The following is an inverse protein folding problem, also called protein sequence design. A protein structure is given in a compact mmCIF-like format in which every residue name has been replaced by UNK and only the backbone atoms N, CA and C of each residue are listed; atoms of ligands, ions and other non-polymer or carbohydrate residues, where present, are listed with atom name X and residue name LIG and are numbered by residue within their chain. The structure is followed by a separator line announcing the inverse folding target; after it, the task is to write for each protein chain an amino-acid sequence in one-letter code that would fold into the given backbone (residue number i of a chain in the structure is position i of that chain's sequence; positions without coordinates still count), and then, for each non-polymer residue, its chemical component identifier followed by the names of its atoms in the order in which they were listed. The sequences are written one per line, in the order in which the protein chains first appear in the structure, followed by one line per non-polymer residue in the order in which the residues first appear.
data_IF_533447153391
#
_entry.id   IF_533447153391
#
_cell.length_a   1.000
_cell.length_b   1.000
_cell.length_c   1.000
_cell.angle_alpha   90.00
_cell.angle_beta   90.00
_cell.angle_gamma   90.00
#
_symmetry.space_group_name_H-M   'P 1'
#
loop_
_entity.id
_entity.type
_entity.pdbx_description
1 polymer ?
#
# COMPACT_ATOMS: atom_id res chain seq x y z
N UNK A 1 6.43 -20.69 14.85
CA UNK A 1 5.62 -19.97 15.54
C UNK A 1 4.19 -19.18 14.73
N UNK A 2 3.28 -19.56 14.96
CA UNK A 2 1.96 -18.74 14.16
C UNK A 2 1.49 -17.50 15.32
N UNK A 3 0.79 -16.51 14.60
CA UNK A 3 0.17 -15.22 15.11
C UNK A 3 1.27 -14.02 15.70
N UNK A 4 2.35 -13.75 15.27
CA UNK A 4 3.61 -12.73 15.51
C UNK A 4 3.12 -11.56 15.75
N UNK A 5 2.16 -11.35 14.75
CA UNK A 5 1.69 -9.94 14.94
C UNK A 5 0.50 -9.67 15.92
N UNK A 6 0.37 -10.22 16.79
CA UNK A 6 -0.32 -10.68 18.32
C UNK A 6 0.44 -11.23 19.78
N UNK A 7 1.75 -11.53 19.00
CA UNK A 7 2.72 -12.67 20.06
C UNK A 7 2.46 -11.62 21.36
N UNK A 8 2.71 -11.81 22.31
CA UNK A 8 3.49 -11.89 23.87
C UNK A 8 4.97 -11.86 24.01
N UNK A 9 5.68 -10.62 23.63
CA UNK A 9 7.08 -10.56 23.31
C UNK A 9 8.09 -11.22 23.92
N UNK A 10 7.73 -11.48 25.39
CA UNK A 10 8.15 -11.50 26.30
C UNK A 10 8.05 -13.85 26.62
N UNK A 11 6.94 -14.39 25.31
CA UNK A 11 6.89 -15.53 25.69
C UNK A 11 7.75 -15.85 24.49
N UNK A 12 7.99 -15.03 23.22
CA UNK A 12 8.80 -15.09 22.40
C UNK A 12 10.36 -14.94 22.45
N UNK A 13 10.87 -14.03 23.56
CA UNK A 13 11.86 -14.49 24.08
C UNK A 13 12.36 -15.81 24.88
N UNK A 14 11.43 -15.85 25.92
CA UNK A 14 11.74 -17.22 26.10
C UNK A 14 12.00 -18.41 25.25
N UNK A 15 11.01 -18.27 24.53
CA UNK A 15 10.98 -19.44 23.22
C UNK A 15 12.33 -19.96 22.73
N UNK A 16 12.68 -18.61 22.39
CA UNK A 16 14.38 -18.34 21.61
C UNK A 16 15.17 -18.41 22.74
N UNK A 17 15.16 -18.67 24.28
CA UNK A 17 16.29 -19.06 24.82
C UNK A 17 16.27 -20.62 25.10
N UNK A 18 14.66 -20.89 24.85
CA UNK A 18 14.19 -22.35 25.17
C UNK A 18 15.52 -23.16 24.19
N UNK A 19 15.06 -22.47 22.58
CA UNK A 19 15.81 -23.95 21.60
C UNK A 19 17.24 -23.07 21.73
N UNK A 20 18.04 -22.56 22.33
CA UNK A 20 19.45 -22.11 22.50
C UNK A 20 19.82 -22.97 23.21
N UNK A 21 19.46 -24.04 24.19
CA UNK A 21 20.16 -24.79 24.79
C UNK A 21 21.04 -26.04 24.57
N UNK A 22 21.77 -26.51 25.03
CA UNK A 22 22.50 -27.29 24.38
C UNK A 22 21.70 -28.68 23.77
N UNK A 23 20.81 -28.75 24.73
CA UNK A 23 20.11 -30.05 24.02
C UNK A 23 19.08 -29.96 22.88
N UNK A 24 18.76 -28.68 22.45
CA UNK A 24 18.06 -28.44 21.21
C UNK A 24 18.49 -27.65 20.18
N UNK A 25 19.82 -26.97 20.56
CA UNK A 25 20.60 -26.46 19.75
C UNK A 25 21.17 -26.98 18.57
N UNK A 26 20.44 -26.16 17.27
CA UNK A 26 20.15 -26.88 15.71
C UNK A 26 19.29 -28.10 15.54
N UNK A 27 18.98 -28.81 16.17
CA UNK A 27 17.52 -29.60 16.19
C UNK A 27 16.35 -29.22 15.97
N UNK A 28 16.00 -27.69 16.32
CA UNK A 28 14.30 -27.19 16.40
C UNK A 28 15.17 -25.73 15.81
N UNK A 29 14.46 -26.00 14.00
CA UNK A 29 14.03 -24.84 13.58
C UNK A 29 12.74 -23.98 13.74
N UNK A 30 12.66 -23.31 14.51
CA UNK A 30 11.68 -21.93 14.35
C UNK A 30 11.68 -21.20 13.01
N UNK A 31 10.32 -21.63 12.77
CA UNK A 31 9.87 -20.32 11.97
C UNK A 31 8.64 -19.38 11.89
N UNK A 32 8.77 -18.21 12.84
CA UNK A 32 7.57 -17.56 12.88
C UNK A 32 7.00 -16.58 11.96
N UNK A 33 5.98 -16.62 12.03
CA UNK A 33 4.38 -16.83 10.78
C UNK A 33 3.75 -15.40 11.16
N UNK A 34 2.95 -14.96 10.57
CA UNK A 34 1.54 -14.56 10.45
C UNK A 34 0.64 -15.10 9.18
N UNK A 35 -0.24 -15.60 9.16
CA UNK A 35 -0.65 -15.92 8.39
C UNK A 35 -1.62 -14.80 7.62
N UNK A 36 -2.34 -14.01 8.52
CA UNK A 36 -3.12 -12.82 8.18
C UNK A 36 -2.19 -11.60 7.60
N UNK A 37 -0.95 -11.57 8.04
CA UNK A 37 -0.33 -10.34 7.03
C UNK A 37 0.95 -11.18 5.87
N UNK A 38 0.39 -12.19 5.89
CA UNK A 38 1.56 -13.62 5.35
C UNK A 38 3.00 -13.10 5.05
N UNK A 39 3.24 -13.23 6.20
CA UNK A 39 4.75 -13.09 6.51
C UNK A 39 5.27 -14.91 6.96
N UNK A 40 6.31 -14.92 6.21
CA UNK A 40 7.00 -15.94 6.48
C UNK A 40 6.28 -17.46 6.05
N UNK A 41 5.08 -17.55 5.46
CA UNK A 41 4.44 -18.32 5.10
C UNK A 41 5.06 -19.25 4.15
N UNK A 42 5.42 -18.62 2.98
CA UNK A 42 6.32 -19.65 1.88
C UNK A 42 7.89 -19.96 2.56
N UNK A 43 8.33 -19.08 3.40
CA UNK A 43 9.38 -19.67 4.35
C UNK A 43 9.33 -20.87 4.91
N UNK A 44 7.97 -21.29 5.23
CA UNK A 44 7.72 -22.29 6.03
C UNK A 44 7.83 -23.50 5.82
N UNK A 45 6.45 -23.40 4.46
CA UNK A 45 6.83 -24.57 3.45
C UNK A 45 8.24 -24.92 2.62
N UNK A 46 8.92 -23.87 2.52
CA UNK A 46 10.29 -24.19 1.85
C UNK A 46 11.48 -24.87 2.67
N UNK A 47 11.49 -24.56 4.33
CA UNK A 47 11.90 -24.88 5.01
C UNK A 47 11.66 -26.20 5.78
N UNK A 48 10.24 -26.71 5.34
CA UNK A 48 9.74 -27.98 5.63
C UNK A 48 9.91 -29.26 4.35
N UNK A 49 10.35 -28.78 3.25
CA UNK A 49 10.33 -29.43 2.24
C UNK A 49 12.03 -29.60 2.38
N UNK A 50 12.93 -28.60 2.45
CA UNK A 50 14.20 -28.98 2.37
C UNK A 50 14.68 -29.70 3.52
N UNK A 51 13.80 -30.05 4.93
CA UNK A 51 14.16 -30.76 6.09
C UNK A 51 13.81 -32.15 5.22
N UNK A 52 12.48 -32.39 4.48
CA UNK A 52 12.15 -34.01 3.90
C UNK A 52 13.27 -34.23 3.09
N UNK A 53 13.73 -33.33 2.28
CA UNK A 53 14.40 -33.57 1.11
C UNK A 53 16.09 -33.98 1.52
N UNK A 54 16.27 -33.71 2.73
CA UNK A 54 17.99 -33.45 3.43
C UNK A 54 18.98 -32.78 2.40
N UNK A 55 18.69 -31.30 2.51
CA UNK A 55 19.23 -30.62 1.84
C UNK A 55 20.27 -29.90 2.31
N UNK A 56 21.35 -30.12 2.18
CA UNK A 56 22.88 -29.86 2.84
C UNK A 56 22.84 -28.22 3.04
N UNK A 57 22.20 -28.05 1.71
CA UNK A 57 21.88 -25.81 2.18
C UNK A 57 20.70 -25.89 2.74
N UNK A 58 20.05 -25.16 3.90
CA UNK A 58 18.89 -24.89 4.31
C UNK A 58 19.05 -23.32 3.94
N UNK A 59 17.72 -22.57 4.16
CA UNK A 59 17.41 -21.52 3.68
C UNK A 59 17.56 -20.64 5.00
N UNK A 60 17.55 -19.44 4.79
CA UNK A 60 17.80 -18.65 6.01
C UNK A 60 16.68 -18.57 6.12
N UNK A 61 16.38 -18.44 7.51
CA UNK A 61 15.35 -17.87 8.14
C UNK A 61 15.17 -17.11 9.15
N UNK A 62 14.54 -15.87 8.20
CA UNK A 62 14.18 -14.22 9.15
C UNK A 62 13.42 -13.80 9.87
N UNK A 63 13.93 -12.89 11.14
CA UNK A 63 13.10 -13.31 11.91
C UNK A 63 11.93 -12.74 11.77
N UNK A 64 10.94 -12.73 12.73
CA UNK A 64 9.25 -12.43 12.07
C UNK A 64 9.62 -10.53 12.31
N UNK A 65 9.88 -9.82 13.05
CA UNK A 65 10.15 -8.29 12.96
C UNK A 65 11.31 -7.54 11.65
N UNK A 66 12.09 -8.62 11.55
CA UNK A 66 12.59 -8.03 10.22
C UNK A 66 11.78 -7.99 8.43
N UNK A 67 11.01 -9.00 8.65
CA UNK A 67 9.98 -9.83 7.82
C UNK A 67 8.89 -8.92 7.69
N UNK A 68 8.23 -8.85 8.56
CA UNK A 68 7.24 -8.18 9.05
C UNK A 68 7.36 -6.51 8.63
N UNK A 69 8.61 -5.68 9.02
CA UNK A 69 8.78 -4.52 8.39
C UNK A 69 9.03 -4.77 6.65
N UNK A 70 10.16 -5.55 6.08
CA UNK A 70 10.26 -5.72 4.84
C UNK A 70 8.86 -5.99 3.87
N UNK A 71 7.89 -6.96 4.40
CA UNK A 71 6.45 -6.84 3.82
C UNK A 71 5.67 -5.19 3.81
N UNK A 72 5.98 -4.43 5.26
CA UNK A 72 5.37 -3.45 4.76
C UNK A 72 5.72 -2.07 4.19
N UNK A 73 7.50 -2.03 4.10
CA UNK A 73 8.15 -1.52 2.96
C UNK A 73 7.61 -1.91 1.47
N UNK A 74 7.54 -3.56 1.39
CA UNK A 74 7.16 -3.83 -0.10
C UNK A 74 5.82 -3.14 -0.63
N UNK A 75 4.74 -3.52 0.47
CA UNK A 75 3.33 -2.90 0.67
C UNK A 75 3.15 -1.44 -0.16
N UNK A 76 4.01 -0.54 0.88
CA UNK A 76 3.91 0.78 0.89
C UNK A 76 4.52 1.46 -0.61
N UNK A 77 5.84 0.93 -1.17
CA UNK A 77 6.29 1.06 -2.32
C UNK A 77 5.76 0.73 -3.21
N UNK A 78 4.66 -0.12 -3.39
CA UNK A 78 3.65 -0.74 -4.36
C UNK A 78 2.41 0.07 -4.50
N UNK A 79 2.22 0.52 -3.46
CA UNK A 79 1.23 1.66 -3.50
C UNK A 79 1.59 2.93 -3.87
N UNK A 80 2.53 3.98 -3.01
CA UNK A 80 3.19 4.79 -4.15
C UNK A 80 3.30 5.11 -5.20
N UNK A 81 3.88 3.77 -5.49
CA UNK A 81 3.98 3.29 -7.27
C UNK A 81 2.87 3.48 -8.50
N UNK A 82 1.74 2.76 -7.81
CA UNK A 82 0.51 2.61 -8.18
C UNK A 82 -0.13 3.97 -8.34
N UNK A 83 -0.04 5.13 -7.26
CA UNK A 83 -0.48 5.94 -7.21
C UNK A 83 -0.30 7.17 -7.68
N UNK A 84 1.13 7.24 -8.25
CA UNK A 84 2.29 7.83 -9.02
C UNK A 84 1.65 7.66 -10.72
N UNK A 85 1.55 6.12 -10.77
CA UNK A 85 1.24 5.66 -12.77
C UNK A 85 -0.34 6.18 -12.94
N UNK A 86 -0.95 6.13 -11.30
CA UNK A 86 -2.52 6.66 -11.91
C UNK A 86 -2.30 8.10 -12.17
N UNK A 87 -1.89 8.98 -11.32
CA UNK A 87 -1.69 10.56 -11.26
C UNK A 87 -1.29 11.15 -13.18
N UNK A 88 0.16 10.07 -13.33
CA UNK A 88 0.31 10.40 -14.23
C UNK A 88 -0.80 9.98 -16.18
N UNK A 89 -2.03 9.35 -15.91
CA UNK A 89 -1.74 8.81 -17.22
C UNK A 89 -3.26 9.07 -16.71
N UNK A 90 -4.08 9.46 -15.44
CA UNK A 90 -5.30 9.49 -15.43
C UNK A 90 -5.34 11.18 -14.91
N UNK A 91 -5.54 11.82 -15.90
CA UNK A 91 -5.70 14.09 -15.73
C UNK A 91 -7.24 13.80 -15.51
N UNK A 92 -7.98 13.22 -16.38
CA UNK A 92 -9.54 13.16 -16.62
C UNK A 92 -10.31 12.56 -15.51
N UNK A 93 -11.11 13.56 -14.31
CA UNK A 93 -11.89 12.65 -13.58
C UNK A 93 -13.01 12.31 -14.75
N UNK A 94 -13.30 11.91 -15.48
CA UNK A 94 -14.79 11.26 -16.36
C UNK A 94 -13.50 10.17 -16.61
N UNK A 95 -12.98 9.83 -16.61
CA UNK A 95 -11.88 8.31 -17.34
C UNK A 95 -13.10 7.03 -16.49
N UNK A 96 -12.84 6.30 -17.50
CA UNK A 96 -13.49 4.78 -16.75
C UNK A 96 -12.75 4.48 -16.48
N UNK A 97 -13.01 3.46 -15.68
CA UNK A 97 -12.03 2.35 -15.06
C UNK A 97 -11.83 1.48 -16.13
N UNK A 98 -12.99 0.60 -16.62
CA UNK A 98 -12.66 -0.09 -18.15
C UNK A 98 -11.12 0.02 -19.48
N UNK A 99 -11.18 1.55 -19.66
CA UNK A 99 -10.37 2.00 -19.89
C UNK A 99 -9.21 1.93 -19.35
N UNK A 100 -9.40 2.71 -18.56
CA UNK A 100 -8.34 3.21 -17.41
C UNK A 100 -7.23 2.01 -17.14
N UNK A 101 -7.72 0.72 -16.48
CA UNK A 101 -7.08 -0.34 -16.28
C UNK A 101 -6.77 -1.07 -17.39
N UNK A 102 -7.08 -1.17 -18.65
CA UNK A 102 -6.14 -1.58 -19.86
C UNK A 102 -5.31 -0.74 -20.22
N UNK A 103 -5.18 0.32 -20.07
CA UNK A 103 -4.32 0.95 -20.61
C UNK A 103 -2.95 0.86 -18.84
N UNK A 104 -3.25 1.04 -17.94
CA UNK A 104 -2.26 0.81 -16.10
C UNK A 104 -2.60 -0.89 -16.52
N UNK A 105 -2.71 -1.40 -17.09
CA UNK A 105 -2.30 -3.28 -16.87
C UNK A 105 -1.15 -3.71 -17.30
N UNK A 106 -0.75 -2.23 -18.84
CA UNK A 106 0.63 -2.41 -19.48
C UNK A 106 1.39 -2.49 -18.84
N UNK A 107 1.82 -1.55 -17.71
CA UNK A 107 2.67 -1.46 -16.67
C UNK A 107 2.78 -2.28 -15.39
N UNK A 108 3.59 -2.64 -15.36
CA UNK A 108 4.53 -3.54 -13.89
C UNK A 108 4.28 -2.87 -12.61
N UNK A 109 4.07 -1.98 -12.50
CA UNK A 109 3.57 -0.92 -11.35
C UNK A 109 2.14 -1.46 -10.93
N UNK A 110 1.42 -1.72 -11.98
CA UNK A 110 -0.12 -2.07 -12.25
C UNK A 110 -0.41 -3.48 -11.44
N UNK A 111 0.57 -4.62 -12.34
CA UNK A 111 0.58 -5.89 -12.11
C UNK A 111 1.25 -6.41 -10.28
N UNK A 112 2.26 -5.93 -10.55
CA UNK A 112 2.52 -5.67 -8.79
C UNK A 112 1.72 -5.67 -7.95
N UNK A 113 0.91 -4.57 -7.92
CA UNK A 113 -0.21 -4.33 -7.09
C UNK A 113 -1.23 -5.28 -7.28
N UNK A 114 -1.63 -5.19 -8.12
CA UNK A 114 -2.59 -6.13 -8.41
C UNK A 114 -2.57 -7.83 -7.86
N UNK A 115 -1.27 -8.03 -7.52
CA UNK A 115 -0.55 -9.66 -7.15
C UNK A 115 -0.76 -9.09 -5.71
N UNK A 116 -0.37 -7.90 -4.66
CA UNK A 116 0.04 -8.18 -3.79
C UNK A 116 -1.96 -7.62 -2.89
N UNK A 117 -2.58 -6.57 -3.80
CA UNK A 117 -3.82 -6.05 -2.82
C UNK A 117 -4.90 -6.48 -4.02
N UNK A 118 -5.00 -7.48 -4.73
CA UNK A 118 -6.28 -7.35 -5.74
C UNK A 118 -6.78 -6.43 -6.86
N UNK A 119 -7.38 -7.13 -7.74
CA UNK A 119 -8.11 -5.55 -8.22
C UNK A 119 -8.79 -5.09 -7.74
N UNK A 120 -9.85 -5.20 -6.69
CA UNK A 120 -10.51 -4.37 -6.30
C UNK A 120 -10.08 -3.16 -5.06
N UNK A 121 -8.83 -3.56 -4.63
CA UNK A 121 -8.16 -2.44 -3.94
C UNK A 121 -7.76 -1.17 -5.41
N UNK A 122 -7.49 -1.63 -6.24
CA UNK A 122 -6.67 -0.79 -7.57
C UNK A 122 -7.72 0.12 -7.77
N UNK A 123 -8.79 -1.02 -7.92
CA UNK A 123 -10.20 -0.05 -8.45
C UNK A 123 -10.87 0.76 -7.06
N UNK A 124 -11.02 0.63 -6.18
CA UNK A 124 -10.87 1.62 -4.78
C UNK A 124 -9.55 2.58 -5.33
N UNK A 125 -8.53 2.64 -5.15
CA UNK A 125 -7.60 3.69 -5.38
C UNK A 125 -7.54 4.53 -6.34
N UNK A 126 -7.80 4.13 -7.41
CA UNK A 126 -8.39 4.90 -8.82
C UNK A 126 -10.19 5.78 -8.64
N UNK A 127 -10.81 4.89 -8.29
CA UNK A 127 -12.22 5.80 -7.79
C UNK A 127 -11.73 7.50 -6.75
N UNK A 128 -10.82 7.02 -5.77
CA UNK A 128 -10.53 7.95 -5.04
C UNK A 128 -9.67 9.12 -5.77
N UNK A 129 -8.74 8.30 -6.47
CA UNK A 129 -8.14 9.60 -7.23
C UNK A 129 -8.93 10.54 -8.49
N UNK A 130 -9.77 9.69 -8.85
CA UNK A 130 -10.82 10.53 -10.04
C UNK A 130 -11.86 11.35 -8.86
N UNK A 131 -12.12 10.87 -7.65
CA UNK A 131 -12.81 11.81 -6.60
C UNK A 131 -11.80 13.17 -6.58
N UNK A 132 -11.09 12.94 -6.46
CA UNK A 132 -9.84 14.05 -6.08
C UNK A 132 -9.85 15.16 -7.01
N UNK A 133 -9.56 14.33 -8.19
CA UNK A 133 -9.84 15.29 -9.58
C UNK A 133 -10.68 16.11 -10.19
N UNK A 134 -12.28 15.48 -9.76
CA UNK A 134 -13.36 15.96 -9.46
C UNK A 134 -13.53 17.30 -8.45
N UNK A 135 -12.78 16.98 -7.29
CA UNK A 135 -12.59 18.23 -6.06
C UNK A 135 -12.06 19.43 -6.63
N UNK A 136 -10.51 18.96 -7.04
CA UNK A 136 -9.69 19.87 -7.77
C UNK A 136 -10.54 20.87 -8.79
N UNK A 137 -11.21 20.31 -9.43
CA UNK A 137 -12.09 21.02 -10.76
C UNK A 137 -13.01 22.05 -10.30
N UNK A 138 -13.00 21.29 -9.46
CA UNK A 138 -14.71 22.38 -8.67
C UNK A 138 -13.94 23.30 -7.77
N UNK A 139 -13.24 23.01 -6.96
CA UNK A 139 -12.55 24.16 -6.40
C UNK A 139 -11.67 25.35 -7.17
N UNK A 140 -11.41 24.78 -8.59
CA UNK A 140 -10.93 25.75 -9.37
C UNK A 140 -11.32 26.74 -10.02
N UNK A 141 -13.08 26.12 -10.94
CA UNK A 141 -13.98 26.86 -10.94
C UNK A 141 -14.43 27.74 -9.74
N UNK A 142 -14.51 27.24 -8.57
CA UNK A 142 -14.97 28.31 -7.86
C UNK A 142 -14.07 29.33 -7.60
N UNK A 143 -12.67 29.37 -7.37
CA UNK A 143 -11.80 30.66 -7.70
C UNK A 143 -12.22 31.30 -8.46
N UNK A 144 -11.86 30.78 -9.62
CA UNK A 144 -11.89 30.98 -10.83
C UNK A 144 -12.88 32.17 -11.09
N UNK A 145 -14.48 31.95 -10.47
CA UNK A 145 -15.67 32.90 -10.20
C UNK A 145 -15.66 33.99 -9.14
N UNK A 146 -14.77 33.70 -8.11
CA UNK A 146 -14.56 34.39 -7.28
C UNK A 146 -13.17 35.44 -7.50
N UNK A 147 -12.39 35.08 -8.25
CA UNK A 147 -11.58 35.80 -9.17
C UNK A 147 -12.09 37.23 -9.64
N UNK A 148 -12.89 36.84 -10.57
CA UNK A 148 -13.81 37.61 -11.92
C UNK A 148 -14.95 38.56 -10.94
N UNK A 149 -15.57 38.08 -9.95
CA UNK A 149 -15.96 38.84 -8.75
C UNK A 149 -15.99 40.44 -8.83
N UNK A 150 -14.88 40.93 -8.62
CA UNK A 150 -15.14 42.27 -8.40
C UNK A 150 -14.80 42.74 -9.59
N UNK A 151 -14.35 42.36 -10.75
CA UNK A 151 -14.50 42.90 -11.79
C UNK A 151 -16.46 43.07 -12.69
N UNK A 152 -16.67 41.72 -12.45
CA UNK A 152 -18.15 41.89 -12.37
C UNK A 152 -19.43 42.58 -11.80
N UNK A 153 -19.03 42.92 -10.47
CA UNK A 153 -19.82 43.86 -9.73
C UNK A 153 -19.38 45.16 -9.89
N UNK A 154 -18.42 45.34 -10.76
CA UNK A 154 -18.13 46.88 -11.19
C UNK A 154 -18.73 47.21 -12.10
N UNK A 155 -18.86 46.37 -12.67
CA UNK A 155 -19.60 46.59 -14.42
C UNK A 155 -21.23 46.48 -13.93
N UNK A 156 -21.62 45.62 -13.32
CA UNK A 156 -23.46 45.53 -12.74
C UNK A 156 -23.90 46.66 -12.29
N UNK A 157 -22.81 46.96 -11.07
CA UNK A 157 -22.47 48.30 -10.29
C UNK A 157 -21.89 49.07 -9.81
N UNK A 158 -21.95 50.03 -11.11
CA UNK A 158 -20.33 51.07 -11.13
C UNK A 158 -20.38 51.87 -9.83
N UNK A 159 -22.03 52.45 -9.03
CA UNK A 159 -21.88 53.08 -8.27
C UNK A 159 -21.44 52.38 -7.01
N UNK A 160 -21.48 51.09 -6.71
CA UNK A 160 -21.28 50.40 -5.62
C UNK A 160 -19.85 50.77 -4.57
N UNK A 161 -19.11 51.54 -5.04
CA UNK A 161 -18.30 52.24 -4.17
C UNK A 161 -18.75 53.61 -3.83
N UNK A 162 -19.43 54.32 -4.33
CA UNK A 162 -19.94 55.52 -3.78
C UNK A 162 -21.43 55.27 -2.29
N UNK A 163 -21.44 53.98 -2.20
CA UNK A 163 -22.66 53.20 -1.63
C UNK A 163 -21.93 52.92 -0.23
N UNK A 164 -20.61 52.76 0.01
CA UNK A 164 -19.86 52.47 1.30
C UNK A 164 -18.47 53.64 2.08
N UNK A 165 -18.80 54.70 1.18
CA UNK A 165 -18.39 56.29 1.90
C UNK A 165 -19.85 56.88 3.08
#
# INVERSE_FOLDING_TARGET
TTKNDDANEQYVKEAEKLIMRKEYKNSIIVVETSAHENINIDAAFLVLAQIIDKTKMRSKVVPYSEAARARKEQLDASTESLQRLIRLHVTDYRALWSQASKKLGQHREFQNFVELFGIDATQRLFRRHIKKLKDEQVAKKIQGYLDMLPDILHEICPDVSTLIN
#
